data_IF_572903829571
#
_entry.id   IF_572903829571
#
_cell.length_a   1.000
_cell.length_b   1.000
_cell.length_c   1.000
_cell.angle_alpha   90.00
_cell.angle_beta   90.00
_cell.angle_gamma   90.00
#
_symmetry.space_group_name_H-M   'P 1'
#
loop_
_entity.id
_entity.type
_entity.pdbx_description
1 polymer ?
#
# COMPACT_ATOMS: atom_id res chain seq x y z
N UNK A 1 0.77 -15.98 -0.73
CA UNK A 1 0.92 -14.22 -1.53
C UNK A 1 -0.27 -13.92 -0.65
N UNK A 2 -0.25 -12.27 -0.02
CA UNK A 2 -1.30 -11.90 0.99
C UNK A 2 -2.79 -12.67 0.89
N UNK A 3 -3.49 -12.62 -0.66
CA UNK A 3 -4.69 -12.97 -0.85
C UNK A 3 -5.06 -14.06 -0.28
N UNK A 4 -4.03 -15.49 -0.77
CA UNK A 4 -4.46 -16.64 -0.18
C UNK A 4 -4.39 -16.75 1.49
N UNK A 5 -3.75 -15.92 2.29
CA UNK A 5 -3.51 -15.89 3.80
C UNK A 5 -4.98 -14.81 4.38
N UNK A 6 -6.15 -14.27 3.51
CA UNK A 6 -6.54 -13.34 3.52
C UNK A 6 -7.76 -13.50 3.35
N UNK A 7 -8.35 -14.47 3.20
CA UNK A 7 -9.36 -15.11 1.92
C UNK A 7 -10.60 -14.12 2.23
N UNK A 8 -10.97 -13.72 3.38
CA UNK A 8 -12.19 -12.67 2.95
C UNK A 8 -12.03 -11.30 2.45
N UNK A 9 -10.41 -10.81 1.94
CA UNK A 9 -10.32 -9.60 1.71
C UNK A 9 -10.33 -8.37 2.43
N UNK A 10 -11.14 -8.50 2.99
CA UNK A 10 -11.10 -7.10 3.97
C UNK A 10 -10.50 -6.41 4.86
N UNK A 11 -9.04 -5.84 3.85
CA UNK A 11 -8.02 -4.99 4.35
C UNK A 11 -7.71 -4.42 3.23
N UNK A 12 -7.12 -3.11 3.16
CA UNK A 12 -6.39 -2.49 2.36
C UNK A 12 -4.35 -2.42 2.23
N UNK A 13 -4.03 -2.36 1.62
CA UNK A 13 -2.68 -2.43 1.65
C UNK A 13 -2.11 -0.80 1.37
N UNK A 14 -1.72 -0.25 2.29
CA UNK A 14 -1.05 1.28 2.24
C UNK A 14 0.54 1.45 2.46
N UNK A 15 1.01 2.21 1.24
CA UNK A 15 2.43 2.50 1.54
C UNK A 15 2.43 3.92 1.23
N UNK A 16 3.63 4.94 1.78
CA UNK A 16 4.44 6.25 1.69
C UNK A 16 4.64 6.04 0.27
N UNK A 17 4.97 7.41 0.03
CA UNK A 17 5.49 7.90 -1.21
C UNK A 17 6.89 7.54 -2.13
N UNK A 18 7.53 6.75 -0.93
CA UNK A 18 8.79 6.09 -1.12
C UNK A 18 9.33 5.72 -2.89
N UNK A 19 10.32 6.13 -3.86
CA UNK A 19 10.29 5.66 -5.00
C UNK A 19 10.05 3.97 -5.45
N UNK A 20 10.77 3.35 -4.61
CA UNK A 20 10.84 2.15 -4.59
C UNK A 20 8.90 1.36 -4.44
N UNK A 21 8.15 2.52 -3.94
CA UNK A 21 6.90 2.22 -3.82
C UNK A 21 5.90 2.37 -4.70
N UNK A 22 6.49 3.71 -5.25
CA UNK A 22 5.64 4.32 -6.63
C UNK A 22 6.13 3.89 -8.11
N UNK A 23 7.13 2.65 -7.79
CA UNK A 23 7.62 2.18 -9.10
C UNK A 23 6.32 1.05 -9.80
N UNK A 24 6.61 1.35 -11.56
CA UNK A 24 5.17 0.40 -11.89
C UNK A 24 5.31 -0.69 -11.79
N UNK A 25 6.93 -1.34 -11.36
CA UNK A 25 6.73 -2.82 -10.60
C UNK A 25 6.08 -3.34 -9.63
N UNK A 26 6.08 -2.53 -8.61
CA UNK A 26 5.73 -2.64 -7.08
C UNK A 26 4.27 -2.40 -7.45
N UNK A 27 3.81 -1.41 -8.06
CA UNK A 27 2.42 -0.63 -8.07
C UNK A 27 1.53 -2.04 -9.07
N UNK A 28 1.93 -2.74 -10.05
CA UNK A 28 1.64 -4.00 -10.55
C UNK A 28 1.60 -4.75 -9.61
N UNK A 29 2.62 -5.29 -9.04
CA UNK A 29 2.34 -6.22 -8.14
C UNK A 29 1.34 -5.94 -6.80
N UNK A 30 1.31 -4.60 -6.53
CA UNK A 30 0.14 -4.56 -5.52
C UNK A 30 -0.99 -4.97 -5.75
N UNK A 31 -1.60 -4.61 -7.36
CA UNK A 31 -2.74 -4.47 -8.00
C UNK A 31 -3.24 -6.10 -8.22
N UNK A 32 -1.96 -7.15 -8.75
CA UNK A 32 -2.55 -8.22 -8.33
C UNK A 32 -2.53 -9.48 -7.42
N UNK A 33 -1.63 -8.96 -6.18
CA UNK A 33 -1.71 -9.73 -4.77
C UNK A 33 -2.24 -9.46 -3.83
N UNK A 34 -2.92 -7.66 -3.85
CA UNK A 34 -3.44 -7.27 -2.67
C UNK A 34 -5.34 -7.36 -2.92
N UNK A 35 -5.92 -7.60 -2.14
CA UNK A 35 -7.24 -7.12 -1.94
C UNK A 35 -7.75 -6.04 -2.24
N UNK A 36 -7.08 -4.95 -1.36
CA UNK A 36 -7.21 -3.63 -2.07
C UNK A 36 -5.91 -3.03 -1.86
N UNK A 37 -5.88 -2.05 -2.23
CA UNK A 37 -4.34 -1.31 -1.99
C UNK A 37 -4.54 0.44 -2.72
N UNK A 38 -4.09 0.84 -1.93
CA UNK A 38 -3.98 2.84 -2.15
C UNK A 38 -2.51 2.88 -3.89
N UNK A 39 -3.30 3.42 -4.31
CA UNK A 39 -2.09 3.47 -5.74
C UNK A 39 -1.25 4.75 -5.69
N UNK A 40 0.12 4.70 -6.35
CA UNK A 40 0.81 5.98 -5.50
C UNK A 40 0.58 7.00 -5.90
N UNK A 41 -0.60 7.78 -6.03
CA UNK A 41 -1.35 9.05 -6.23
C UNK A 41 -2.12 9.21 -4.81
N UNK A 42 -2.80 7.94 -4.23
CA UNK A 42 -3.84 8.18 -2.99
C UNK A 42 -2.94 8.99 -1.80
N UNK A 43 -1.80 8.38 -1.96
CA UNK A 43 -1.21 9.20 -0.31
C UNK A 43 -0.66 10.21 -0.62
N UNK A 44 -1.04 11.67 0.34
CA UNK A 44 0.00 12.69 0.75
C UNK A 44 1.18 12.76 0.55
N UNK A 45 1.85 13.43 -0.21
CA UNK A 45 3.75 13.67 -0.05
C UNK A 45 3.47 14.14 1.08
N UNK A 46 5.11 13.99 2.29
CA UNK A 46 5.46 14.37 3.65
C UNK A 46 4.13 14.50 4.75
N UNK A 47 3.23 13.66 4.68
CA UNK A 47 2.21 13.14 5.61
C UNK A 47 2.72 12.20 6.56
N UNK A 48 3.69 12.23 7.41
CA UNK A 48 3.79 10.97 8.46
C UNK A 48 2.97 11.20 9.70
N UNK A 49 2.31 12.21 9.61
CA UNK A 49 0.65 12.32 10.56
C UNK A 49 -0.28 11.73 10.09
N UNK A 50 -0.31 11.10 9.17
CA UNK A 50 -1.30 9.89 8.44
C UNK A 50 -1.34 8.35 8.95
N UNK A 51 0.28 8.25 9.17
CA UNK A 51 0.82 6.70 8.71
C UNK A 51 0.47 6.64 10.42
N UNK A 52 -0.19 5.60 10.88
CA UNK A 52 -0.34 4.96 12.75
C UNK A 52 1.26 4.23 12.93
N UNK A 53 2.05 4.05 12.14
CA UNK A 53 3.95 3.64 12.02
C UNK A 53 4.88 4.54 12.21
N UNK A 54 4.15 5.62 12.12
CA UNK A 54 5.41 6.99 12.04
C UNK A 54 5.39 7.36 13.21
N UNK A 55 4.53 7.23 14.24
CA UNK A 55 4.40 7.38 15.75
C UNK A 55 5.03 6.82 16.81
N UNK A 56 6.16 7.37 17.50
CA UNK A 56 6.78 7.52 18.95
C UNK A 56 6.46 6.84 20.27
#
# INVERSE_FOLDING_TARGET
>A
MVKKNYPTGNYVWQQDGAPSHMAAKNQKFCKDNMAHFWPKNFWPPSSPDLNPLDFF
#
